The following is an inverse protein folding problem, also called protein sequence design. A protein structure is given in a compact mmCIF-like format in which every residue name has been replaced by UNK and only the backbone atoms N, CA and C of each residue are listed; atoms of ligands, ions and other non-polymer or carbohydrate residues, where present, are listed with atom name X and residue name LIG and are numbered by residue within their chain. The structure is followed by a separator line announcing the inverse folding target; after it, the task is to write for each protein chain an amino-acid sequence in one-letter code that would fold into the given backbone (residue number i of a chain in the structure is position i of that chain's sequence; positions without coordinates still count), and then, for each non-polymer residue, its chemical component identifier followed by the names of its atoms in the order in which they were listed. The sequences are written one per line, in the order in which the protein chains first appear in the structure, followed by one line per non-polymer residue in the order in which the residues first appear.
data_IF_023958820170
#
_entry.id   IF_023958820170
#
_cell.length_a   1.000
_cell.length_b   1.000
_cell.length_c   1.000
_cell.angle_alpha   90.00
_cell.angle_beta   90.00
_cell.angle_gamma   90.00
#
_symmetry.space_group_name_H-M   'P 1'
#
loop_
_entity.id
_entity.type
_entity.pdbx_description
1 polymer ?
#
# COMPACT_ATOMS: atom_id res chain seq x y z
N UNK A 1 -2.12 3.84 -16.99
CA UNK A 1 -2.33 4.66 -15.93
C UNK A 1 -1.16 5.33 -15.35
N UNK A 2 -1.07 6.72 -14.94
CA UNK A 2 -0.50 7.45 -14.20
C UNK A 2 -0.69 6.98 -12.39
N UNK A 3 0.32 6.41 -12.10
CA UNK A 3 0.24 6.29 -10.81
C UNK A 3 0.00 7.91 -10.10
N UNK A 4 0.81 8.77 -9.97
CA UNK A 4 0.95 9.88 -9.47
C UNK A 4 -0.25 10.92 -9.69
N UNK A 5 -1.06 11.02 -10.83
CA UNK A 5 -2.11 11.45 -10.84
C UNK A 5 -3.56 10.63 -10.45
N UNK A 6 -4.62 11.21 -10.49
CA UNK A 6 -6.19 10.79 -10.51
C UNK A 6 -6.21 9.68 -11.02
N UNK A 7 -6.53 8.35 -10.40
CA UNK A 7 -6.86 6.87 -10.68
C UNK A 7 -8.77 7.00 -11.70
N UNK A 8 -9.05 6.50 -12.49
CA UNK A 8 -9.82 5.96 -12.79
C UNK A 8 -10.50 5.36 -11.92
N UNK A 9 -11.63 4.69 -11.83
CA UNK A 9 -12.76 4.06 -10.96
C UNK A 9 -11.67 2.51 -10.72
N UNK A 10 -11.53 2.18 -9.86
CA UNK A 10 -11.14 1.04 -10.17
C UNK A 10 -11.55 -0.51 -8.95
N UNK A 11 -12.24 -1.63 -9.37
CA UNK A 11 -12.55 -2.49 -8.46
C UNK A 11 -11.50 -2.98 -7.48
N UNK A 12 -12.46 -3.37 -6.52
CA UNK A 12 -11.87 -3.32 -5.11
C UNK A 12 -10.96 -4.68 -5.40
N UNK A 13 -9.69 -4.98 -4.71
CA UNK A 13 -8.38 -5.85 -5.39
C UNK A 13 -8.54 -6.22 -3.89
N UNK A 14 -8.28 -7.78 -3.32
CA UNK A 14 -7.61 -8.62 -2.95
C UNK A 14 -6.17 -8.75 -2.80
N UNK A 15 -5.25 -8.26 -3.78
CA UNK A 15 -4.37 -8.36 -3.94
C UNK A 15 -3.14 -7.44 -4.76
N UNK A 16 -2.75 -6.77 -4.86
CA UNK A 16 -2.08 -5.40 -5.12
C UNK A 16 -0.45 -5.89 -4.88
N UNK A 17 0.06 -5.72 -6.12
CA UNK A 17 1.71 -5.86 -6.57
C UNK A 17 2.12 -4.64 -7.04
N UNK A 18 3.32 -3.65 -6.28
CA UNK A 18 3.90 -2.52 -6.19
C UNK A 18 4.80 -2.34 -5.93
N UNK A 19 6.14 -3.48 -7.17
CA UNK A 19 7.06 -4.00 -6.26
C UNK A 19 8.20 -2.82 -7.64
N UNK A 20 9.34 -2.41 -6.77
CA UNK A 20 10.37 -1.36 -6.95
C UNK A 20 9.81 -0.26 -7.69
N UNK A 21 8.85 0.32 -7.70
CA UNK A 21 7.92 1.47 -8.28
C UNK A 21 8.01 2.43 -7.19
N UNK A 22 7.91 2.55 -6.40
CA UNK A 22 7.87 3.42 -4.88
C UNK A 22 9.07 4.01 -4.87
N UNK A 23 10.19 3.13 -5.24
CA UNK A 23 11.61 4.04 -5.21
C UNK A 23 11.99 5.52 -6.26
N UNK A 24 11.00 5.27 -7.01
CA UNK A 24 11.32 6.60 -8.15
C UNK A 24 10.35 8.03 -7.72
N UNK A 25 9.30 7.65 -7.02
CA UNK A 25 8.77 9.16 -6.44
C UNK A 25 9.20 9.83 -5.32
N UNK A 26 9.02 11.40 -5.04
CA UNK A 26 9.30 11.50 -3.86
C UNK A 26 8.00 11.03 -2.34
N UNK A 27 8.66 11.47 -1.18
CA UNK A 27 7.54 11.09 0.12
C UNK A 27 6.63 11.68 -0.29
N UNK A 28 5.48 12.51 -0.58
CA UNK A 28 4.59 13.13 -0.71
C UNK A 28 3.36 12.59 -1.63
N UNK A 29 4.13 12.13 -2.75
CA UNK A 29 3.61 11.53 -3.85
C UNK A 29 3.45 9.58 -4.01
N UNK A 30 4.51 9.29 -2.80
CA UNK A 30 4.05 7.98 -2.51
C UNK A 30 3.33 8.06 -1.56
N UNK A 31 3.12 8.89 -0.19
CA UNK A 31 2.06 8.82 0.48
C UNK A 31 0.31 8.99 -0.06
N UNK A 32 0.27 9.64 -1.39
CA UNK A 32 -0.95 9.91 -1.98
C UNK A 32 -1.06 8.72 -3.22
N UNK A 33 -0.62 7.88 -3.41
CA UNK A 33 0.01 6.70 -4.16
C UNK A 33 -0.93 5.62 -3.19
N UNK A 34 -0.19 5.71 -2.02
CA UNK A 34 -0.74 4.71 -1.17
C UNK A 34 -2.22 5.20 -0.47
N UNK A 35 -2.67 6.40 -0.05
CA UNK A 35 -3.63 6.37 0.10
C UNK A 35 -4.90 5.84 -1.16
N UNK A 36 -4.62 6.14 -2.28
CA UNK A 36 -5.34 5.57 -3.51
C UNK A 36 -4.97 4.31 -2.99
N UNK A 37 -3.86 3.16 -3.21
CA UNK A 37 -4.01 2.13 -3.13
C UNK A 37 -5.05 1.54 -1.62
N UNK A 38 -4.98 1.84 -0.95
CA UNK A 38 -6.04 1.49 0.65
C UNK A 38 -7.29 2.05 0.20
N UNK A 39 -8.06 2.64 -0.70
CA UNK A 39 -9.43 3.14 -1.25
C UNK A 39 -9.64 1.76 -2.10
N UNK A 40 -8.72 0.65 -2.79
CA UNK A 40 -9.07 -0.30 -3.83
C UNK A 40 -8.60 -1.31 -2.91
N UNK A 41 -7.69 -1.52 -2.18
CA UNK A 41 -7.28 -2.66 -1.32
C UNK A 41 -8.87 -3.29 -0.44
N UNK A 42 -9.01 -4.39 -0.54
CA UNK A 42 -10.03 -4.93 0.37
C UNK A 42 -9.77 -5.09 2.02
N UNK A 43 -10.66 -5.25 3.10
CA UNK A 43 -9.69 -4.71 4.13
C UNK A 43 -8.87 -6.01 4.78
N UNK A 44 -9.51 -7.34 4.08
CA UNK A 44 -8.26 -8.45 4.31
C UNK A 44 -7.14 -8.37 3.12
N UNK A 45 -7.08 -7.65 2.17
CA UNK A 45 -5.89 -7.75 1.16
C UNK A 45 -4.61 -7.47 1.37
N UNK A 46 -3.56 -8.11 0.50
CA UNK A 46 -1.91 -7.63 0.79
C UNK A 46 -1.54 -7.13 -0.14
N UNK A 47 -1.21 -5.70 0.43
CA UNK A 47 0.09 -5.70 -0.93
C UNK A 47 1.13 -5.58 -0.63
N UNK A 48 1.98 -6.27 -2.25
CA UNK A 48 3.54 -6.29 -2.24
C UNK A 48 4.46 -5.27 -2.67
N UNK A 49 5.62 -4.95 -1.58
CA UNK A 49 5.70 -3.19 -2.43
C UNK A 49 7.46 -3.53 -2.69
N UNK A 50 7.94 -5.03 -2.97
CA UNK A 50 9.26 -5.12 -3.30
C UNK A 50 10.56 -5.34 -2.24
N UNK A 51 11.69 -5.89 -2.15
CA UNK A 51 12.58 -6.11 -1.33
C UNK A 51 13.59 -5.33 -0.99
N UNK A 52 13.56 -3.66 -1.28
CA UNK A 52 14.53 -2.53 -1.26
C UNK A 52 13.86 -1.68 -0.63
N UNK A 53 14.15 -1.62 0.72
CA UNK A 53 14.11 -0.31 1.36
C UNK A 53 12.66 0.45 0.98
N UNK A 54 11.52 0.42 0.33
CA UNK A 54 11.02 1.50 0.09
C UNK A 54 9.14 1.40 1.04
N UNK A 55 10.05 1.40 2.68
CA UNK A 55 8.57 1.14 3.04
C UNK A 55 8.75 1.16 4.94
N UNK A 56 9.92 1.17 5.22
CA UNK A 56 9.66 1.61 6.49
C UNK A 56 9.52 3.34 6.81
N UNK A 57 8.05 3.39 7.04
CA UNK A 57 7.43 4.63 7.90
C UNK A 57 6.75 5.52 6.76
N UNK A 58 6.71 5.55 6.04
CA UNK A 58 5.97 6.22 4.98
C UNK A 58 4.17 6.61 5.14
N UNK A 59 3.60 5.75 5.49
CA UNK A 59 2.20 5.39 5.90
C UNK A 59 1.60 4.53 6.99
N UNK A 60 1.66 5.16 8.32
CA UNK A 60 0.93 4.31 9.43
C UNK A 60 -0.19 3.62 8.84
N UNK A 61 -0.74 3.56 7.66
CA UNK A 61 -2.26 3.02 7.75
C UNK A 61 -2.09 1.18 6.78
N UNK A 62 -0.48 0.73 7.37
CA UNK A 62 -0.33 -0.01 6.75
C UNK A 62 0.72 -0.80 7.52
N UNK A 63 -0.02 -1.93 7.95
CA UNK A 63 0.76 -2.79 9.31
C UNK A 63 1.87 -4.10 8.15
N UNK A 64 3.23 -3.68 8.23
CA UNK A 64 3.93 -4.96 7.88
C UNK A 64 3.63 -6.09 8.32
N UNK A 65 3.44 -7.06 7.37
CA UNK A 65 3.33 -8.40 7.84
C UNK A 65 4.08 -9.33 6.95
N UNK A 66 5.02 -10.26 7.81
CA UNK A 66 6.16 -11.37 6.99
C UNK A 66 5.41 -12.14 6.82
N UNK A 67 4.78 -12.78 5.54
CA UNK A 67 4.56 -14.08 5.51
C UNK A 67 5.70 -15.06 5.22
N UNK A 68 6.16 -16.10 6.01
CA UNK A 68 7.38 -16.82 6.45
C UNK A 68 8.21 -15.88 6.08
N UNK A 69 9.08 -16.09 4.77
CA UNK A 69 10.20 -15.24 4.26
C UNK A 69 9.82 -13.99 3.55
N UNK A 70 8.73 -13.80 3.31
CA UNK A 70 8.73 -12.38 2.38
C UNK A 70 7.53 -11.11 2.95
N UNK A 71 8.16 -10.04 2.66
CA UNK A 71 7.92 -8.74 3.42
C UNK A 71 6.41 -8.32 2.82
N UNK A 72 5.68 -8.96 3.43
CA UNK A 72 4.28 -8.33 3.15
C UNK A 72 3.49 -6.99 3.91
N UNK A 73 2.51 -6.78 3.70
CA UNK A 73 1.69 -5.46 4.43
C UNK A 73 0.46 -5.32 4.28
N UNK A 74 -0.52 -5.52 5.21
CA UNK A 74 -1.77 -5.52 5.48
C UNK A 74 -2.62 -4.27 6.04
N UNK A 75 -3.62 -3.58 5.37
CA UNK A 75 -4.46 -2.37 5.93
C UNK A 75 -4.38 -2.33 7.92
N UNK A 76 -4.37 -1.51 8.36
CA UNK A 76 -4.37 -1.54 9.83
C UNK A 76 -6.12 -1.15 10.29
N UNK A 77 -6.40 -2.28 11.09
CA UNK A 77 -8.35 -2.17 11.19
C UNK A 77 -8.60 -0.70 11.96
N UNK A 78 -9.25 -0.49 11.60
CA UNK A 78 -10.21 1.58 12.26
C UNK A 78 -10.34 0.68 14.07
N UNK A 79 -9.58 1.16 15.13
CA UNK A 79 -10.15 0.71 16.29
C UNK A 79 -11.20 1.92 16.53
N UNK A 80 -12.87 1.20 16.60
CA UNK A 80 -13.61 1.90 17.07
C UNK A 80 -13.23 1.94 18.74
N UNK A 81 -13.31 3.22 18.94
CA UNK A 81 -12.89 4.39 19.70
C UNK A 81 -14.29 3.59 20.91
N UNK A 82 -14.53 3.02 21.61
CA UNK A 82 -15.51 2.81 22.86
C UNK A 82 -15.62 3.70 23.78
#
# INVERSE_FOLDING_TARGET
MNLAQAWPALPSMGVIFMRNVLIYFDMETKKAILSRVKKVLKPDGYLFLGGAKTTLNIDESFNRVRIDKTPTTKPVPFRSAV
#
